data_IF_885784639501
#
_entry.id   IF_885784639501
#
_cell.length_a   1.000
_cell.length_b   1.000
_cell.length_c   1.000
_cell.angle_alpha   90.00
_cell.angle_beta   90.00
_cell.angle_gamma   90.00
#
_symmetry.space_group_name_H-M   'P 1'
#
loop_
_entity.id
_entity.type
_entity.pdbx_description
1 polymer ?
#
# COMPACT_ATOMS: atom_id res chain seq x y z
N UNK A 1 19.50 -13.29 -1.60
CA UNK A 1 18.27 -12.90 -2.45
C UNK A 1 19.10 -11.96 -3.66
N UNK A 2 18.42 -11.74 -5.01
CA UNK A 2 19.12 -11.32 -6.24
C UNK A 2 18.04 -9.74 -5.94
N UNK A 3 18.43 -8.63 -6.58
CA UNK A 3 17.74 -7.13 -7.06
C UNK A 3 17.05 -8.01 -8.56
N UNK A 4 16.07 -7.20 -8.67
CA UNK A 4 15.47 -7.48 -9.84
C UNK A 4 15.23 -6.12 -10.85
N UNK A 5 15.46 -4.67 -10.52
CA UNK A 5 15.38 -3.72 -10.53
C UNK A 5 16.27 -2.79 -9.54
N UNK A 6 17.12 -2.06 -10.25
CA UNK A 6 17.97 -1.10 -9.46
C UNK A 6 17.83 0.42 -9.23
N UNK A 7 17.81 0.52 -10.68
CA UNK A 7 17.73 2.07 -11.52
C UNK A 7 16.49 2.23 -12.59
N UNK A 8 16.03 3.14 -12.84
CA UNK A 8 15.37 3.56 -13.84
C UNK A 8 15.72 4.52 -14.97
N UNK A 9 16.13 4.11 -15.75
CA UNK A 9 16.98 4.94 -16.92
C UNK A 9 18.49 5.28 -16.26
N UNK A 10 19.20 4.46 -15.41
CA UNK A 10 20.63 5.21 -15.13
C UNK A 10 19.90 5.90 -13.89
N UNK A 11 19.32 6.40 -13.40
CA UNK A 11 18.54 7.06 -12.03
C UNK A 11 18.38 5.98 -11.17
N UNK A 12 18.95 6.09 -9.72
CA UNK A 12 18.57 5.35 -8.48
C UNK A 12 17.08 5.61 -8.05
N UNK A 13 16.44 4.85 -7.55
CA UNK A 13 15.00 4.81 -7.41
C UNK A 13 15.29 5.54 -5.83
N UNK A 14 14.27 6.27 -5.30
CA UNK A 14 14.61 6.90 -4.38
C UNK A 14 14.35 6.07 -2.88
N UNK A 15 13.65 5.39 -2.80
CA UNK A 15 13.51 4.40 -1.56
C UNK A 15 12.29 3.15 -1.99
N UNK A 16 12.52 2.56 -2.75
CA UNK A 16 10.93 1.50 -2.89
C UNK A 16 10.86 0.86 -1.71
N UNK A 17 9.36 1.05 -1.96
CA UNK A 17 8.69 0.67 -0.34
C UNK A 17 7.68 -0.31 0.21
N UNK A 18 6.76 -0.58 -1.25
CA UNK A 18 5.94 -1.61 -1.05
C UNK A 18 5.65 -2.40 -2.30
N UNK A 19 5.60 -3.68 -2.42
CA UNK A 19 5.46 -4.79 -3.80
C UNK A 19 4.49 -5.50 -3.70
N UNK A 20 3.49 -5.60 -4.92
CA UNK A 20 2.28 -6.58 -5.38
C UNK A 20 2.73 -7.20 -6.57
N UNK A 21 2.74 -8.39 -6.07
CA UNK A 21 2.84 -9.49 -7.50
C UNK A 21 1.73 -9.73 -8.35
N UNK A 22 1.73 -9.73 -9.58
CA UNK A 22 0.31 -10.01 -10.38
C UNK A 22 1.32 -10.72 -11.57
N UNK A 23 1.07 -11.87 -12.24
CA UNK A 23 1.68 -12.76 -12.89
C UNK A 23 2.52 -12.63 -13.44
N UNK A 24 3.56 -12.47 -13.97
CA UNK A 24 5.04 -12.28 -14.52
C UNK A 24 5.70 -11.05 -14.41
N UNK A 25 5.12 -9.64 -13.13
CA UNK A 25 5.31 -8.56 -12.84
C UNK A 25 5.18 -8.64 -11.39
N UNK A 26 5.61 -7.37 -11.16
CA UNK A 26 5.75 -6.63 -9.95
C UNK A 26 5.83 -5.23 -10.15
N UNK A 27 4.40 -4.61 -9.30
CA UNK A 27 3.91 -3.51 -8.85
C UNK A 27 5.08 -2.67 -7.76
N UNK A 28 5.25 -1.64 -7.67
CA UNK A 28 5.90 -1.31 -6.26
C UNK A 28 5.86 0.27 -6.26
N UNK A 29 5.99 0.51 -5.25
CA UNK A 29 6.22 2.57 -5.09
C UNK A 29 7.23 2.41 -4.68
N UNK A 30 7.61 3.82 -4.71
CA UNK A 30 9.14 4.59 -5.00
C UNK A 30 8.79 6.13 -3.90
N UNK A 31 8.53 6.17 -3.19
CA UNK A 31 8.36 7.50 -1.93
C UNK A 31 9.71 7.85 -2.00
N UNK A 32 10.34 8.70 -1.54
CA UNK A 32 11.15 9.79 -1.28
C UNK A 32 11.54 9.86 0.36
N UNK A 33 10.43 8.58 1.33
CA UNK A 33 11.07 9.04 2.28
C UNK A 33 12.58 8.63 3.17
N UNK A 34 13.08 7.88 2.49
CA UNK A 34 14.35 7.60 2.93
C UNK A 34 15.72 8.54 2.65
N UNK A 35 14.75 9.48 2.09
CA UNK A 35 15.88 10.47 2.04
C UNK A 35 15.56 11.57 3.10
N UNK A 36 14.11 11.79 3.38
CA UNK A 36 14.08 12.52 4.54
C UNK A 36 14.11 12.08 5.72
N UNK A 37 14.47 10.50 6.30
CA UNK A 37 14.69 9.47 7.16
C UNK A 37 16.34 9.43 7.34
N UNK A 38 17.11 10.26 6.22
CA UNK A 38 18.82 10.46 6.36
C UNK A 38 19.26 8.85 6.04
N UNK A 39 18.54 7.85 5.22
CA UNK A 39 19.68 6.89 4.70
C UNK A 39 19.36 6.47 3.55
N UNK A 40 18.82 7.41 2.55
CA UNK A 40 18.83 7.49 1.41
C UNK A 40 19.79 9.09 0.34
N UNK A 41 20.63 8.85 -0.63
CA UNK A 41 20.80 9.92 -1.16
C UNK A 41 19.62 10.78 -1.59
N UNK A 42 19.89 11.77 -1.86
CA UNK A 42 18.79 13.21 -2.27
C UNK A 42 18.16 12.35 -3.87
N UNK A 43 16.39 12.42 -3.95
CA UNK A 43 16.10 11.56 -4.55
C UNK A 43 16.28 12.31 -6.45
N UNK A 44 16.13 11.56 -7.03
CA UNK A 44 16.52 11.47 -8.74
C UNK A 44 15.64 11.20 -9.65
N UNK A 45 14.07 11.01 -9.13
CA UNK A 45 12.95 10.67 -9.43
C UNK A 45 12.01 11.29 -8.51
N UNK A 46 10.33 11.69 -9.57
CA UNK A 46 9.50 12.00 -8.41
C UNK A 46 8.60 10.57 -7.99
N UNK A 47 8.04 11.27 -7.17
CA UNK A 47 7.48 9.69 -6.22
C UNK A 47 6.76 9.18 -7.29
N UNK A 48 6.18 7.84 -7.33
CA UNK A 48 5.86 6.89 -8.63
C UNK A 48 5.25 5.71 -7.81
N UNK A 49 4.62 5.40 -8.84
CA UNK A 49 4.63 3.87 -8.95
C UNK A 49 4.94 3.19 -10.34
N UNK A 50 5.56 2.54 -10.38
CA UNK A 50 6.28 1.56 -11.03
C UNK A 50 5.35 0.09 -11.45
N UNK A 51 5.86 -0.87 -13.00
CA UNK A 51 5.79 -1.80 -13.02
C UNK A 51 6.92 -2.85 -13.53
N UNK A 52 7.69 -3.61 -12.86
CA UNK A 52 8.91 -4.67 -13.17
C UNK A 52 8.02 -5.72 -14.07
N UNK A 53 8.75 -5.63 -15.46
CA UNK A 53 7.81 -6.76 -16.46
C UNK A 53 8.93 -7.73 -16.31
N UNK A 54 8.83 -9.26 -15.81
CA UNK A 54 9.98 -9.69 -15.70
C UNK A 54 10.20 -10.39 -17.33
N UNK A 55 9.52 -10.69 -17.98
CA UNK A 55 9.75 -10.76 -19.22
C UNK A 55 10.45 -10.33 -20.05
N UNK A 56 10.42 -9.30 -20.18
CA UNK A 56 11.04 -8.50 -20.84
C UNK A 56 12.07 -7.42 -19.90
N UNK A 57 12.10 -7.67 -18.70
CA UNK A 57 13.28 -7.52 -17.81
C UNK A 57 13.13 -5.70 -17.63
N UNK A 58 12.57 -4.94 -18.00
CA UNK A 58 11.87 -3.76 -18.42
C UNK A 58 11.00 -2.84 -16.78
N UNK A 59 11.47 -1.85 -16.57
CA UNK A 59 10.82 -1.28 -15.51
C UNK A 59 10.18 -0.15 -16.49
N UNK A 60 8.98 0.83 -16.39
CA UNK A 60 8.07 1.40 -16.35
C UNK A 60 7.32 2.23 -15.55
N UNK A 61 7.35 3.84 -15.54
CA UNK A 61 6.55 4.10 -14.36
C UNK A 61 5.17 3.79 -15.04
N UNK A 62 3.93 4.12 -13.85
CA UNK A 62 2.76 4.03 -14.40
C UNK A 62 1.99 5.09 -13.96
N UNK A 63 2.13 5.58 -12.46
CA UNK A 63 1.62 6.48 -12.28
C UNK A 63 2.31 7.43 -11.30
N UNK A 64 1.89 9.10 -11.34
CA UNK A 64 2.72 9.66 -10.64
C UNK A 64 1.66 10.85 -9.83
N UNK A 65 1.69 11.99 -9.32
CA UNK A 65 1.11 13.28 -8.54
C UNK A 65 0.69 12.70 -7.14
N UNK A 66 1.38 11.89 -6.40
CA UNK A 66 1.52 11.26 -5.27
C UNK A 66 2.38 12.48 -4.45
N UNK A 67 2.11 12.38 -3.06
CA UNK A 67 2.96 13.00 -1.99
C UNK A 67 4.23 11.88 -1.75
N UNK A 68 3.08 10.97 -1.17
CA UNK A 68 4.18 9.83 -0.50
C UNK A 68 3.32 8.15 -0.74
N UNK A 69 3.65 7.90 -1.86
CA UNK A 69 2.97 6.26 -2.23
C UNK A 69 4.05 5.46 -1.84
N UNK A 70 3.04 4.67 -0.67
CA UNK A 70 3.78 3.96 0.54
C UNK A 70 3.05 2.39 0.08
N UNK A 71 1.77 1.99 0.32
CA UNK A 71 1.52 0.42 0.47
C UNK A 71 1.10 0.34 -0.91
N UNK A 72 1.12 -0.99 -1.26
CA UNK A 72 0.19 -1.12 -2.81
C UNK A 72 -0.57 -2.92 -2.43
N UNK A 73 -1.43 -2.58 -3.25
CA UNK A 73 -2.02 -3.97 -3.04
C UNK A 73 -2.75 -4.34 -4.67
N UNK A 74 -3.25 -5.26 -4.77
CA UNK A 74 -4.02 -5.65 -6.41
C UNK A 74 -4.92 -6.54 -6.23
N UNK A 75 -5.89 -6.30 -6.47
CA UNK A 75 -7.54 -7.34 -6.26
C UNK A 75 -6.97 -8.74 -6.71
N UNK A 76 -8.01 -9.40 -6.15
CA UNK A 76 -7.56 -11.35 -7.19
C UNK A 76 -7.51 -11.70 -8.44
N UNK A 77 -8.67 -10.66 -8.99
CA UNK A 77 -8.75 -10.50 -10.77
C UNK A 77 -7.95 -10.14 -11.21
N UNK A 78 -7.06 -8.90 -10.72
CA UNK A 78 -5.73 -7.91 -11.15
C UNK A 78 -6.47 -6.97 -12.31
N UNK A 79 -7.45 -6.82 -11.87
CA UNK A 79 -8.32 -5.33 -12.25
C UNK A 79 -7.74 -4.22 -11.58
N UNK A 80 -7.77 -3.98 -10.39
CA UNK A 80 -7.78 -2.83 -9.69
C UNK A 80 -6.41 -3.05 -8.47
N UNK A 81 -5.55 -1.75 -9.28
CA UNK A 81 -4.94 -1.41 -8.21
C UNK A 81 -4.87 -0.54 -7.31
N UNK A 82 -4.59 -0.69 -6.06
CA UNK A 82 -4.57 0.17 -4.84
C UNK A 82 -3.53 0.91 -4.58
N UNK A 83 -3.44 1.93 -4.11
CA UNK A 83 -2.36 2.81 -4.02
C UNK A 83 -2.52 3.64 -2.83
N UNK A 84 -1.64 3.22 -1.50
CA UNK A 84 -1.95 4.61 -0.09
C UNK A 84 -0.69 5.59 -0.53
N UNK A 85 -1.68 7.10 -0.31
CA UNK A 85 -0.46 8.05 0.07
C UNK A 85 -0.18 8.67 1.43
N UNK A 86 0.95 8.50 1.70
CA UNK A 86 0.77 8.67 3.09
C UNK A 86 1.47 9.97 3.42
N UNK A 87 0.99 11.17 2.29
CA UNK A 87 1.82 12.17 2.25
C UNK A 87 1.36 13.31 3.58
N UNK A 88 0.33 12.53 4.32
CA UNK A 88 -0.09 13.58 5.79
C UNK A 88 0.77 13.14 6.77
N UNK A 89 2.26 11.79 6.78
CA UNK A 89 2.63 12.04 8.19
C UNK A 89 4.15 12.46 7.55
N UNK A 90 4.47 13.43 8.15
CA UNK A 90 5.69 13.62 8.02
C UNK A 90 6.79 12.82 8.73
N UNK A 91 8.41 13.50 8.45
CA UNK A 91 9.69 12.18 9.24
C UNK A 91 9.74 12.34 10.28
N UNK A 92 9.04 13.47 10.95
CA UNK A 92 8.74 13.79 12.85
C UNK A 92 7.64 12.99 13.43
N UNK A 93 7.27 12.37 12.40
CA UNK A 93 5.60 11.53 12.55
C UNK A 93 5.15 12.36 12.91
N UNK A 94 5.02 13.59 13.12
CA UNK A 94 3.53 14.43 12.97
C UNK A 94 2.77 14.70 11.55
N UNK A 95 1.32 14.41 12.33
CA UNK A 95 0.62 14.51 10.90
C UNK A 95 -0.44 15.66 10.63
N UNK A 96 0.03 16.06 9.26
CA UNK A 96 -0.49 17.21 8.73
C UNK A 96 -1.98 16.89 8.31
N UNK A 97 -2.70 17.52 8.54
CA UNK A 97 -4.53 16.49 8.04
C UNK A 97 -5.08 17.36 6.79
N UNK A 98 -4.11 18.17 6.17
CA UNK A 98 -4.81 19.02 4.72
C UNK A 98 -3.68 18.14 3.74
N UNK A 99 -3.12 17.19 3.95
CA UNK A 99 -1.62 16.59 3.09
C UNK A 99 -2.70 15.22 2.73
N UNK A 100 -2.03 14.11 1.48
CA UNK A 100 -2.64 13.32 1.21
C UNK A 100 -3.07 12.07 2.73
N UNK A 101 -3.91 11.41 3.14
CA UNK A 101 -3.83 10.33 3.76
C UNK A 101 -5.02 9.33 3.44
N UNK A 102 -4.57 8.80 2.15
CA UNK A 102 -5.54 8.32 0.66
C UNK A 102 -5.57 7.12 0.70
N UNK A 103 -6.16 6.46 0.28
CA UNK A 103 -5.97 4.75 -1.14
C UNK A 103 -6.56 5.66 -1.87
N UNK A 104 -5.81 5.19 -3.29
CA UNK A 104 -6.52 6.01 -4.25
C UNK A 104 -6.72 4.22 -5.32
N UNK A 105 -7.71 4.08 -6.02
CA UNK A 105 -8.53 2.79 -7.36
C UNK A 105 -7.49 3.40 -8.16
N UNK A 106 -6.89 2.54 -8.89
CA UNK A 106 -6.88 2.53 -10.36
C UNK A 106 -7.32 0.73 -11.06
N UNK A 107 -7.87 1.37 -11.77
CA UNK A 107 -8.12 0.47 -13.55
C UNK A 107 -7.08 -0.31 -13.81
N UNK A 108 -6.79 -1.38 -13.95
CA UNK A 108 -5.65 -1.90 -15.03
C UNK A 108 -6.09 -2.42 -15.76
N UNK A 109 -6.37 -1.67 -17.27
CA UNK A 109 -6.38 -1.72 -18.58
C UNK A 109 -5.12 -2.10 -19.46
N UNK A 110 -5.61 -2.63 -20.42
CA UNK A 110 -4.62 -3.05 -21.59
C UNK A 110 -5.08 -1.96 -22.76
N UNK A 111 -4.13 -1.70 -23.66
CA UNK A 111 -3.88 -0.99 -24.74
C UNK A 111 -2.93 -1.55 -25.64
N UNK A 112 -3.49 -2.36 -26.48
CA UNK A 112 -2.04 -3.48 -27.03
C UNK A 112 -1.78 -4.27 -26.70
N UNK A 113 -0.24 -4.55 -26.20
CA UNK A 113 0.31 -5.68 -25.39
C UNK A 113 0.40 -4.97 -24.08
N UNK A 114 0.10 -3.64 -23.94
CA UNK A 114 0.85 -2.91 -22.80
C UNK A 114 -0.36 -2.75 -21.48
N UNK A 115 0.24 -2.90 -20.76
CA UNK A 115 -0.74 -2.79 -19.32
C UNK A 115 -1.19 -1.23 -19.25
N UNK A 116 -1.53 -0.44 -18.35
CA UNK A 116 -1.82 1.36 -18.25
C UNK A 116 -1.98 0.95 -16.88
N UNK A 117 -2.16 2.00 -16.03
CA UNK A 117 -3.57 2.57 -14.91
C UNK A 117 -4.13 3.45 -15.66
N UNK A 118 -5.31 3.38 -15.19
CA UNK A 118 -6.49 4.48 -15.59
C UNK A 118 -7.31 4.39 -14.41
N UNK A 119 -8.07 5.69 -14.76
CA UNK A 119 -9.08 6.06 -13.66
C UNK A 119 -9.13 5.89 -12.49
N UNK A 120 -7.33 6.82 -11.95
CA UNK A 120 -7.37 7.10 -10.93
C UNK A 120 -8.22 7.95 -10.19
N UNK A 121 -8.85 6.98 -9.15
CA UNK A 121 -10.45 7.89 -7.75
C UNK A 121 -9.61 7.51 -6.56
N UNK A 122 -9.83 8.60 -5.32
CA UNK A 122 -10.11 8.03 -4.40
C UNK A 122 -10.85 7.05 -4.08
N UNK A 123 -10.74 6.12 -3.28
CA UNK A 123 -11.17 5.32 -2.84
C UNK A 123 -11.64 5.14 -1.41
N UNK A 124 -10.39 5.70 -0.98
CA UNK A 124 -11.09 5.76 0.82
C UNK A 124 -10.00 6.49 1.96
N UNK A 125 -10.27 7.64 2.46
CA UNK A 125 -9.32 8.49 3.23
C UNK A 125 -9.17 7.30 4.61
N UNK A 126 -8.65 7.70 5.27
CA UNK A 126 -8.06 6.69 6.46
C UNK A 126 -8.64 7.68 7.78
N UNK A 127 -8.83 7.22 8.88
CA UNK A 127 -9.85 7.62 9.33
C UNK A 127 -8.70 8.12 10.86
N UNK A 128 -7.57 7.63 10.59
CA UNK A 128 -6.44 7.77 11.59
C UNK A 128 -5.50 7.87 10.84
N UNK A 129 -4.39 8.96 11.24
CA UNK A 129 -2.91 8.64 10.90
C UNK A 129 -2.74 8.21 8.97
N UNK A 130 -2.07 7.76 8.56
CA UNK A 130 -2.20 8.01 7.12
C UNK A 130 -1.97 5.92 7.10
N UNK A 131 -2.61 6.05 5.71
CA UNK A 131 -2.49 4.52 5.13
C UNK A 131 -1.09 4.21 4.59
N UNK A 132 0.02 2.78 5.19
CA UNK A 132 1.64 2.65 4.70
C UNK A 132 1.17 1.32 4.19
N UNK A 133 0.64 0.55 4.55
CA UNK A 133 0.82 -1.08 4.00
C UNK A 133 -0.68 -1.24 3.44
N UNK A 134 -1.05 -1.74 2.51
CA UNK A 134 -2.03 -2.12 1.86
C UNK A 134 -1.94 -4.17 1.41
N UNK A 135 -2.97 -4.70 1.52
CA UNK A 135 -3.54 -6.09 1.48
C UNK A 135 -5.28 -6.19 0.64
N UNK A 136 -5.01 -6.31 -0.56
CA UNK A 136 -6.75 -7.37 -0.91
C UNK A 136 -7.14 -8.42 -0.41
N UNK A 137 -8.11 -8.56 -0.01
CA UNK A 137 -8.42 -10.20 0.11
C UNK A 137 -9.91 -10.83 0.19
N UNK A 138 -10.37 -11.00 -0.29
CA UNK A 138 -11.79 -11.43 -0.85
C UNK A 138 -12.92 -10.20 -0.69
N UNK A 139 -11.99 -9.36 -1.49
CA UNK A 139 -12.76 -8.30 -2.50
C UNK A 139 -12.40 -7.10 -1.19
N UNK A 140 -12.33 -7.21 -0.03
CA UNK A 140 -11.84 -6.26 0.97
C UNK A 140 -9.88 -5.59 0.95
N UNK A 141 -10.05 -4.84 1.07
CA UNK A 141 -8.83 -3.72 0.92
C UNK A 141 -8.53 -3.29 2.86
N UNK A 142 -7.66 -3.73 2.77
CA UNK A 142 -7.17 -3.97 4.33
C UNK A 142 -5.57 -3.01 4.19
N UNK A 143 -6.07 -1.78 4.95
CA UNK A 143 -4.79 -1.24 5.40
C UNK A 143 -4.24 -0.55 6.74
N UNK A 144 -2.97 -0.49 6.81
CA UNK A 144 -2.38 -0.43 7.76
C UNK A 144 -2.27 1.16 7.94
N UNK A 145 -2.79 1.69 9.18
CA UNK A 145 -3.29 2.82 9.41
C UNK A 145 -2.59 3.37 11.11
N UNK A 146 -2.65 4.63 11.22
CA UNK A 146 -2.36 4.85 12.72
C UNK A 146 -2.39 4.16 14.19
N UNK A 147 -4.02 3.79 13.92
CA UNK A 147 -4.40 2.75 15.44
C UNK A 147 -4.77 1.44 15.06
N UNK A 148 -4.34 1.28 13.73
CA UNK A 148 -4.17 -0.43 13.62
C UNK A 148 -4.37 -0.21 12.26
N UNK A 149 -5.42 -1.33 11.97
CA UNK A 149 -5.87 -2.16 10.57
C UNK A 149 -7.28 -1.61 10.14
N UNK A 150 -7.58 -0.86 9.29
CA UNK A 150 -8.60 -0.44 9.00
C UNK A 150 -9.13 -1.61 7.50
N UNK A 151 -10.24 -2.14 7.26
CA UNK A 151 -10.89 -2.84 6.66
C UNK A 151 -11.91 -2.16 5.67
N UNK A 152 -11.80 -2.05 4.27
CA UNK A 152 -12.64 -1.06 3.68
C UNK A 152 -13.56 -2.39 2.42
N UNK A 153 -14.39 -2.22 2.04
CA UNK A 153 -15.03 -2.80 1.44
C UNK A 153 -14.97 -2.70 -0.16
N UNK A 154 -14.98 -3.60 -0.83
CA UNK A 154 -14.88 -3.07 -2.45
C UNK A 154 -15.18 -1.42 -2.94
N UNK A 155 -15.98 -1.21 -2.30
CA UNK A 155 -16.71 0.61 -2.78
C UNK A 155 -16.03 1.23 -1.93
N UNK A 156 -15.44 1.15 -0.77
CA UNK A 156 -14.47 2.36 -0.20
C UNK A 156 -15.08 2.59 0.75
N UNK A 157 -15.97 1.72 1.66
CA UNK A 157 -16.98 1.96 2.74
C UNK A 157 -15.79 1.29 3.88
N UNK A 158 -15.77 1.75 4.83
CA UNK A 158 -14.97 1.27 6.25
C UNK A 158 -16.11 -0.38 6.84
N UNK A 159 -15.33 -1.19 7.27
CA UNK A 159 -15.93 -2.25 7.50
C UNK A 159 -15.70 -2.63 8.77
N UNK A 160 -14.46 -2.25 9.43
CA UNK A 160 -14.33 -2.41 10.61
C UNK A 160 -12.72 -2.09 11.05
N UNK A 161 -12.41 -2.18 12.20
CA UNK A 161 -10.51 -1.50 12.60
C UNK A 161 -10.55 -3.02 13.36
N UNK A 162 -9.29 -3.39 13.17
CA UNK A 162 -8.47 -4.08 14.48
C UNK A 162 -7.64 -2.94 15.03
N UNK A 163 -8.06 -2.80 16.41
CA UNK A 163 -7.26 -1.37 16.81
C UNK A 163 -5.92 -2.36 17.52
N UNK A 164 -4.90 -0.97 17.35
CA UNK A 164 -3.63 -1.53 17.87
C UNK A 164 -2.78 -0.20 18.57
N UNK A 165 -2.47 -0.08 19.58
CA UNK A 165 -2.40 0.78 20.27
C UNK A 165 -1.18 1.15 19.46
N UNK A 166 -1.14 2.40 18.77
CA UNK A 166 0.24 3.23 18.34
C UNK A 166 0.67 2.65 16.90
N UNK A 167 -0.23 1.85 16.15
CA UNK A 167 -0.50 1.59 15.17
C UNK A 167 -0.18 0.61 14.46
N UNK A 168 -0.32 0.15 12.98
CA UNK A 168 0.51 -0.97 12.24
C UNK A 168 1.04 -0.54 11.24
N UNK A 169 2.52 -0.67 11.14
CA UNK A 169 3.40 -0.11 9.90
C UNK A 169 3.45 -1.38 8.64
N UNK A 170 2.98 -2.84 8.77
CA UNK A 170 3.10 -3.89 8.43
C UNK A 170 2.38 -5.26 8.47
N UNK A 171 1.66 -5.79 7.70
CA UNK A 171 0.90 -7.19 8.45
C UNK A 171 1.00 -7.99 6.96
N UNK A 172 1.02 -9.41 7.41
CA UNK A 172 1.01 -10.32 6.42
C UNK A 172 -0.04 -11.58 7.11
N UNK A 173 -0.63 -12.10 6.05
CA UNK A 173 -1.27 -14.03 6.32
C UNK A 173 -0.04 -14.81 7.57
N UNK A 174 -0.81 -15.57 8.10
CA UNK A 174 0.09 -16.45 8.95
C UNK A 174 -0.93 -17.48 8.71
N UNK A 175 -0.10 -18.60 9.26
CA UNK A 175 -0.73 -20.26 9.19
C UNK A 175 -1.67 -20.16 10.26
N UNK A 176 -2.64 -20.89 10.01
CA UNK A 176 -3.75 -21.74 11.27
C UNK A 176 -4.47 -20.30 11.21
N UNK A 177 -5.01 -19.29 10.55
CA UNK A 177 -6.07 -18.76 10.13
C UNK A 177 -5.13 -16.97 11.08
N UNK A 178 -4.17 -17.13 11.23
CA UNK A 178 -3.29 -15.90 11.98
C UNK A 178 -2.81 -15.00 10.54
N UNK A 179 -2.42 -13.88 11.96
CA UNK A 179 -2.03 -12.89 10.68
C UNK A 179 -1.42 -11.83 11.93
N UNK A 180 0.06 -11.50 11.32
CA UNK A 180 1.08 -11.11 11.88
C UNK A 180 1.34 -9.42 11.44
N UNK A 181 1.25 -8.60 12.72
CA UNK A 181 1.54 -7.06 12.53
C UNK A 181 2.88 -6.69 13.24
N UNK A 182 3.63 -5.72 11.90
CA UNK A 182 4.49 -5.08 12.91
C UNK A 182 4.03 -3.84 13.38
N UNK A 183 4.58 -3.15 14.87
CA UNK A 183 4.18 -2.13 15.14
C UNK A 183 5.17 -1.72 16.10
N UNK A 184 6.07 -0.81 15.10
CA UNK A 184 7.21 -0.35 15.51
C UNK A 184 8.05 -1.33 15.99
N UNK A 185 8.35 -1.43 17.84
CA UNK A 185 9.34 -2.53 18.28
C UNK A 185 8.42 -3.36 18.58
N UNK A 186 7.48 -3.31 18.01
CA UNK A 186 6.20 -4.93 18.47
C UNK A 186 6.00 -5.31 17.10
N UNK A 187 6.33 -6.97 17.70
CA UNK A 187 5.26 -7.99 16.62
C UNK A 187 3.87 -8.33 17.17
N UNK A 188 3.10 -8.09 16.57
CA UNK A 188 1.97 -8.76 17.51
C UNK A 188 1.22 -10.20 16.52
N UNK A 189 0.43 -11.18 16.88
CA UNK A 189 -0.19 -11.98 16.12
C UNK A 189 -1.38 -12.30 16.46
N UNK A 190 -2.35 -11.78 15.56
CA UNK A 190 -3.50 -11.79 15.39
C UNK A 190 -4.14 -13.13 15.41
N UNK A 191 -5.43 -13.88 16.10
CA UNK A 191 -5.32 -15.11 16.04
C UNK A 191 -7.13 -14.96 15.67
N UNK A 192 -7.57 -15.16 14.02
CA UNK A 192 -9.05 -15.41 13.96
C UNK A 192 -9.74 -16.28 14.40
N UNK A 193 -11.03 -16.07 15.03
CA UNK A 193 -11.75 -17.39 14.91
C UNK A 193 -12.65 -17.90 13.91
N UNK A 194 -12.35 -19.20 13.74
CA UNK A 194 -13.11 -20.02 12.79
C UNK A 194 -14.58 -19.77 13.08
N UNK A 195 -15.08 -19.30 13.64
CA UNK A 195 -16.75 -18.42 14.01
C UNK A 195 -17.26 -17.10 13.35
N UNK A 196 -17.64 -17.27 12.27
CA UNK A 196 -18.50 -15.74 12.17
C UNK A 196 -19.40 -15.55 13.47
N UNK A 197 -19.40 -14.75 13.91
CA UNK A 197 -20.10 -14.05 14.92
C UNK A 197 -21.08 -13.39 13.79
N UNK A 198 -22.16 -13.25 13.53
CA UNK A 198 -23.59 -12.36 12.93
C UNK A 198 -23.30 -11.08 14.05
N UNK A 199 -22.16 -9.70 13.99
CA UNK A 199 -22.33 -8.91 14.98
C UNK A 199 -23.27 -7.75 14.13
N UNK A 200 -24.54 -7.22 14.46
CA UNK A 200 -25.25 -5.60 14.14
C UNK A 200 -24.46 -5.06 14.30
N UNK A 201 -24.00 -3.98 13.37
CA UNK A 201 -23.68 -2.57 13.06
C UNK A 201 -23.27 -1.49 14.05
N UNK A 202 -23.88 -1.68 15.02
CA UNK A 202 -23.85 -1.36 16.21
C UNK A 202 -22.65 -0.97 17.10
N UNK A 203 -21.98 -1.28 16.75
CA UNK A 203 -20.69 -1.65 17.96
C UNK A 203 -19.53 -2.00 17.57
N UNK A 204 -18.66 -1.31 16.53
CA UNK A 204 -17.42 -0.99 16.21
C UNK A 204 -16.62 0.46 16.55
#
# INVERSE_FOLDING_TARGET
>A
PKAVATTYYGRDFNSPHSAAVSGDGVWFTDPCCGHELDFRSPPQLPPSVYWYDQTAREVRAMADGFVRPSGIAIDEASSTLYVADAGGVKADGSLDLVQPRSIYAFDIVKRGDAIFLANKRLFALARRGSPIHLMCENGNVWAACGDGIEIWNNGGSLLGLIKVAGGVQSFCRGPDNTMFLCADQRLWRLQFSNTQRNASPELL
#
